data_IF_536526053353
#
_entry.id   IF_536526053353
#
_cell.length_a   1.000
_cell.length_b   1.000
_cell.length_c   1.000
_cell.angle_alpha   90.00
_cell.angle_beta   90.00
_cell.angle_gamma   90.00
#
_symmetry.space_group_name_H-M   'P 1'
#
loop_
_entity.id
_entity.type
_entity.pdbx_description
1 polymer ?
#
# COMPACT_ATOMS: atom_id res chain seq x y z
N UNK A 1 -10.09 25.17 24.21
CA UNK A 1 -8.56 25.11 22.76
C UNK A 1 -8.87 23.28 22.68
N UNK A 2 -9.80 23.37 21.32
CA UNK A 2 -10.11 21.24 21.55
C UNK A 2 -9.74 21.20 20.09
N UNK A 3 -8.77 20.47 19.88
CA UNK A 3 -8.29 20.07 18.37
C UNK A 3 -9.29 18.75 17.94
N UNK A 4 -9.33 18.92 16.58
CA UNK A 4 -9.88 17.67 16.11
C UNK A 4 -9.11 16.69 15.51
N UNK A 5 -9.79 15.68 15.70
CA UNK A 5 -9.07 14.19 15.45
C UNK A 5 -9.70 13.95 13.77
N UNK A 6 -8.32 13.80 13.11
CA UNK A 6 -8.03 13.68 11.86
C UNK A 6 -9.15 12.56 10.84
N UNK A 7 -9.44 12.25 9.78
CA UNK A 7 -10.40 11.81 9.11
C UNK A 7 -10.00 10.19 8.93
N UNK A 8 -10.58 9.43 9.29
CA UNK A 8 -11.36 7.80 9.57
C UNK A 8 -10.34 7.04 8.24
N UNK A 9 -9.57 6.36 8.56
CA UNK A 9 -9.27 4.89 8.08
C UNK A 9 -10.45 4.27 7.25
N UNK A 10 -10.76 4.20 6.46
CA UNK A 10 -12.12 3.14 5.88
C UNK A 10 -11.75 1.63 5.46
N UNK A 11 -11.63 1.03 7.08
CA UNK A 11 -11.60 -0.13 7.44
C UNK A 11 -12.68 -0.98 6.16
N UNK A 12 -12.35 -1.93 5.09
CA UNK A 12 -13.33 -2.84 4.24
C UNK A 12 -13.21 -3.68 5.03
N UNK A 13 -13.86 -3.73 5.94
CA UNK A 13 -14.37 -5.06 7.00
C UNK A 13 -15.15 -6.07 5.97
N UNK A 14 -14.70 -7.08 5.33
CA UNK A 14 -15.87 -8.35 4.97
C UNK A 14 -15.34 -8.83 6.18
N UNK A 15 -17.26 -9.15 6.55
CA UNK A 15 -17.50 -9.50 8.04
C UNK A 15 -17.14 -11.37 8.23
N UNK A 16 -16.85 -11.78 6.78
CA UNK A 16 -16.37 -13.08 6.99
C UNK A 16 -14.96 -13.98 7.01
N UNK A 17 -13.99 -12.75 7.52
CA UNK A 17 -12.53 -13.23 7.27
C UNK A 17 -12.34 -13.07 8.64
N UNK A 18 -11.57 -13.68 9.59
CA UNK A 18 -11.16 -13.75 10.75
C UNK A 18 -9.96 -13.09 10.88
N UNK A 19 -9.27 -12.21 9.73
CA UNK A 19 -8.64 -11.25 10.20
C UNK A 19 -9.19 -10.37 9.19
N UNK A 20 -9.29 -8.92 9.13
CA UNK A 20 -9.38 -8.27 8.34
C UNK A 20 -8.07 -7.48 7.69
N UNK A 21 -8.28 -7.22 6.61
CA UNK A 21 -7.46 -6.82 5.63
C UNK A 21 -7.28 -5.50 5.31
N UNK A 22 -6.12 -4.52 5.84
CA UNK A 22 -6.26 -3.39 5.70
C UNK A 22 -5.26 -2.81 4.45
N UNK A 23 -5.18 -1.83 3.80
CA UNK A 23 -4.59 -1.06 3.03
C UNK A 23 -3.76 0.15 3.87
N UNK A 24 -2.21 0.32 3.45
CA UNK A 24 -1.43 1.61 3.70
C UNK A 24 -0.38 2.25 2.86
N UNK A 25 -0.17 3.03 2.48
CA UNK A 25 0.95 3.75 2.02
C UNK A 25 2.34 3.88 2.80
N UNK A 26 3.39 3.67 1.92
CA UNK A 26 4.49 4.38 2.63
C UNK A 26 4.93 5.42 0.88
N UNK A 27 5.50 6.61 1.48
CA UNK A 27 5.96 7.51 0.69
C UNK A 27 7.71 7.34 0.37
N UNK A 28 7.89 7.15 -0.69
CA UNK A 28 9.20 6.42 -1.15
C UNK A 28 9.65 7.73 -1.81
N UNK A 29 11.45 8.20 -2.04
CA UNK A 29 11.57 8.75 -2.91
C UNK A 29 12.49 8.75 -3.88
N UNK A 30 12.34 8.62 -5.12
CA UNK A 30 13.56 8.00 -6.26
C UNK A 30 14.26 9.58 -6.54
N UNK A 31 15.56 9.85 -6.41
CA UNK A 31 16.56 10.69 -6.38
C UNK A 31 17.79 10.43 -7.51
N UNK A 32 17.44 11.68 -8.23
CA UNK A 32 18.81 11.65 -9.37
C UNK A 32 19.83 13.09 -8.95
N UNK A 33 21.12 12.24 -8.98
CA UNK A 33 22.21 13.21 -9.61
C UNK A 33 22.23 14.38 -10.36
N UNK A 34 22.15 15.50 -10.31
CA UNK A 34 22.69 16.43 -11.55
C UNK A 34 23.55 17.29 -11.23
N UNK A 35 24.47 17.86 -11.90
CA UNK A 35 25.63 18.23 -11.21
C UNK A 35 25.42 19.65 -10.27
N UNK A 36 25.88 19.73 -9.48
CA UNK A 36 25.62 20.58 -7.67
C UNK A 36 24.43 20.12 -7.29
N UNK A 37 23.68 19.53 -7.37
CA UNK A 37 22.11 19.35 -7.00
C UNK A 37 21.20 18.06 -7.06
N UNK A 38 20.49 17.53 -6.23
CA UNK A 38 20.23 16.67 -6.27
C UNK A 38 18.58 16.48 -6.10
N UNK A 39 17.68 16.05 -7.18
CA UNK A 39 16.24 16.06 -7.10
C UNK A 39 15.80 14.43 -6.90
N UNK A 40 14.80 15.24 -5.96
CA UNK A 40 14.14 13.74 -5.41
C UNK A 40 12.53 13.69 -5.72
N UNK A 41 11.76 12.77 -6.16
CA UNK A 41 10.42 12.53 -7.04
C UNK A 41 9.89 11.48 -5.64
N UNK A 42 8.85 11.97 -5.23
CA UNK A 42 8.33 11.21 -4.61
C UNK A 42 6.92 10.52 -5.05
N UNK A 43 7.19 8.90 -4.70
CA UNK A 43 6.32 7.90 -5.08
C UNK A 43 5.38 7.50 -4.09
N UNK A 44 4.34 7.10 -4.13
CA UNK A 44 3.61 5.86 -3.15
C UNK A 44 3.51 4.52 -3.29
N UNK A 45 4.23 3.71 -2.39
CA UNK A 45 4.27 2.15 -2.49
C UNK A 45 3.09 1.69 -1.51
N UNK A 46 1.78 0.85 -2.02
CA UNK A 46 0.88 0.78 -1.08
C UNK A 46 1.12 -1.11 -0.61
N UNK A 47 0.82 -0.92 0.51
CA UNK A 47 0.81 -2.36 1.03
C UNK A 47 -0.49 -2.79 1.48
N UNK A 48 -0.97 -4.54 1.38
CA UNK A 48 -1.95 -5.19 2.36
C UNK A 48 -1.22 -6.23 2.93
N UNK A 49 -2.00 -5.62 4.37
CA UNK A 49 -1.64 -6.46 5.62
C UNK A 49 -2.67 -7.19 5.91
N UNK A 50 -3.00 -8.43 6.57
CA UNK A 50 -3.95 -9.21 6.98
C UNK A 50 -3.60 -9.91 8.71
N UNK A 51 -4.34 -9.18 9.33
CA UNK A 51 -3.98 -9.73 10.98
C UNK A 51 -2.37 -9.58 10.97
N UNK A 52 -2.05 -10.70 11.85
CA UNK A 52 -0.12 -10.17 11.89
C UNK A 52 0.39 -11.03 11.27
N UNK A 53 -0.24 -11.19 9.56
CA UNK A 53 0.92 -11.57 8.16
C UNK A 53 1.90 -10.76 7.86
N UNK A 54 2.53 -11.09 7.15
CA UNK A 54 3.69 -10.11 6.15
C UNK A 54 2.81 -9.53 5.57
N UNK A 55 2.94 -7.90 5.43
CA UNK A 55 2.32 -7.13 4.27
C UNK A 55 3.29 -7.42 3.15
N UNK A 56 2.54 -7.72 2.16
CA UNK A 56 2.62 -7.73 0.88
C UNK A 56 2.38 -6.07 0.06
N UNK A 57 3.26 -5.99 -0.80
CA UNK A 57 3.06 -5.05 -1.92
C UNK A 57 2.22 -5.28 -3.18
N UNK A 58 1.14 -4.22 -3.32
CA UNK A 58 -0.06 -4.06 -4.24
C UNK A 58 0.28 -2.98 -5.15
N UNK A 59 1.22 -2.25 -4.79
CA UNK A 59 1.65 -1.00 -5.67
C UNK A 59 1.10 -1.14 -7.29
N UNK A 60 1.78 -2.10 -7.44
CA UNK A 60 1.41 -2.86 -9.22
C UNK A 60 -0.39 -3.20 -9.74
N UNK A 61 -0.89 -3.31 -8.52
CA UNK A 61 -2.05 -4.24 -8.74
C UNK A 61 -2.86 -3.40 -8.26
N UNK A 62 -3.42 -2.06 -7.83
CA UNK A 62 -4.38 -1.07 -7.70
C UNK A 62 -5.23 -1.21 -8.87
N UNK A 63 -6.21 -1.25 -8.95
CA UNK A 63 -7.62 -1.14 -10.21
C UNK A 63 -8.44 0.22 -9.84
N UNK A 64 -8.31 0.88 -10.44
CA UNK A 64 -8.96 2.08 -10.81
C UNK A 64 -8.75 2.46 -9.25
N UNK A 65 -8.19 4.22 -9.63
CA UNK A 65 -8.38 4.94 -9.72
C UNK A 65 -9.64 6.15 -10.68
N UNK A 66 -10.34 6.48 -9.02
CA UNK A 66 -11.39 7.57 -9.41
C UNK A 66 -12.05 7.72 -7.87
N UNK A 67 -11.68 7.44 -6.87
CA UNK A 67 -12.30 7.45 -5.47
C UNK A 67 -10.73 6.76 -4.49
N UNK A 68 -11.51 7.50 -3.39
CA UNK A 68 -9.98 8.34 -2.53
C UNK A 68 -9.17 6.92 -1.58
N UNK A 69 -9.81 5.58 -2.57
CA UNK A 69 -9.56 4.51 -2.07
C UNK A 69 -9.29 3.47 -2.67
N UNK A 70 -7.56 3.02 -2.94
CA UNK A 70 -7.18 2.11 -3.55
C UNK A 70 -7.56 0.77 -3.64
N UNK A 71 -7.90 0.34 -4.70
CA UNK A 71 -8.88 -1.18 -4.52
C UNK A 71 -8.06 -2.08 -4.83
N UNK A 72 -7.06 -3.63 -4.49
CA UNK A 72 -6.44 -4.45 -5.37
C UNK A 72 -7.61 -5.30 -5.89
N UNK A 73 -6.64 -5.75 -7.17
CA UNK A 73 -7.76 -6.69 -8.03
C UNK A 73 -7.73 -8.06 -7.23
N UNK A 74 -8.64 -8.34 -7.29
CA UNK A 74 -9.59 -9.73 -6.39
C UNK A 74 -8.64 -10.44 -6.85
N UNK A 75 -8.61 -10.84 -8.52
CA UNK A 75 -7.82 -12.07 -8.83
C UNK A 75 -6.81 -12.28 -8.54
N UNK A 76 -5.75 -11.21 -8.14
CA UNK A 76 -4.26 -11.11 -7.09
C UNK A 76 -4.90 -11.77 -5.95
N UNK A 77 -5.59 -11.62 -5.32
CA UNK A 77 -5.90 -12.22 -3.85
C UNK A 77 -6.17 -13.56 -3.80
N UNK A 78 -6.94 -14.17 -4.92
CA UNK A 78 -6.81 -16.01 -4.96
C UNK A 78 -5.50 -16.10 -5.36
N UNK A 79 -5.09 -15.94 -6.45
CA UNK A 79 -3.68 -16.33 -6.62
C UNK A 79 -2.09 -15.47 -5.99
N UNK A 80 -1.66 -15.19 -5.26
CA UNK A 80 -0.77 -13.95 -4.91
C UNK A 80 0.88 -14.95 -5.34
N UNK A 81 1.24 -14.06 -6.26
CA UNK A 81 2.45 -14.68 -6.59
C UNK A 81 3.12 -14.81 -5.32
N UNK A 82 4.33 -16.11 -5.78
CA UNK A 82 5.17 -16.47 -4.52
C UNK A 82 5.58 -15.26 -4.35
N UNK A 83 5.90 -15.17 -2.90
CA UNK A 83 6.80 -13.58 -2.34
C UNK A 83 8.15 -14.52 -2.46
N UNK A 84 9.00 -13.30 -3.07
CA UNK A 84 10.51 -13.68 -3.47
C UNK A 84 11.11 -13.01 -1.91
N UNK A 85 12.36 -13.90 -1.39
CA UNK A 85 12.89 -12.80 -0.25
C UNK A 85 13.91 -11.59 -0.72
N UNK A 86 13.85 -10.70 0.06
CA UNK A 86 14.74 -9.47 -0.33
C UNK A 86 16.29 -9.76 -1.00
N UNK A 87 16.78 -11.05 -0.57
CA UNK A 87 18.05 -11.34 -1.24
C UNK A 87 18.03 -11.95 -2.13
N UNK A 88 16.76 -12.47 -2.72
CA UNK A 88 16.58 -13.27 -4.14
C UNK A 88 16.03 -12.08 -5.08
N UNK A 89 16.37 -10.69 -5.01
CA UNK A 89 15.41 -9.77 -5.62
C UNK A 89 15.92 -9.22 -6.84
#
# INVERSE_FOLDING_TARGET
>A
MTQSPSPSSTQFLDPAQPNPCHLFSIRQYECAHHAGTVDCWPFERIFRQCGNGPSLEVTNRIVSDKGAHPVVDPKFIVHPPKGKKWGDV
#
